data_IF_366650020661
#
_entry.id   IF_366650020661
#
_cell.length_a   1.000
_cell.length_b   1.000
_cell.length_c   1.000
_cell.angle_alpha   90.00
_cell.angle_beta   90.00
_cell.angle_gamma   90.00
#
_symmetry.space_group_name_H-M   'P 1'
#
loop_
_entity.id
_entity.type
_entity.pdbx_description
1 polymer ?
#
# COMPACT_ATOMS: atom_id res chain seq x y z
N UNK A 1 13.42 2.15 2.57
CA UNK A 1 12.38 2.33 1.35
C UNK A 1 11.18 2.14 2.56
N UNK A 2 10.00 2.86 2.67
CA UNK A 2 8.66 2.54 3.43
C UNK A 2 8.04 1.54 2.38
N UNK A 3 7.03 1.09 3.31
CA UNK A 3 6.55 0.21 2.90
C UNK A 3 4.88 0.45 3.12
N UNK A 4 3.74 0.25 2.02
CA UNK A 4 2.80 0.39 2.46
C UNK A 4 1.46 -0.61 2.39
N UNK A 5 0.79 -0.88 2.86
CA UNK A 5 -0.42 -1.77 2.36
C UNK A 5 -1.58 -1.11 1.91
N UNK A 6 -1.76 -1.28 1.32
CA UNK A 6 -3.48 -0.49 0.39
C UNK A 6 -4.48 -1.57 0.08
N UNK A 7 -5.58 -1.22 0.63
CA UNK A 7 -6.73 -1.77 0.66
C UNK A 7 -7.55 -1.15 -0.50
N UNK A 8 -8.17 -2.10 -1.25
CA UNK A 8 -8.91 -1.25 -2.75
C UNK A 8 -10.38 -1.83 -2.95
N UNK A 9 -11.16 -1.06 -3.74
CA UNK A 9 -12.68 -1.25 -3.85
C UNK A 9 -12.39 -1.26 -5.66
N UNK A 10 -12.85 -2.27 -6.04
CA UNK A 10 -13.15 -2.12 -7.52
C UNK A 10 -14.55 -1.60 -7.64
N UNK A 11 -14.54 -0.65 -9.04
CA UNK A 11 -15.69 -0.31 -9.64
C UNK A 11 -16.39 -1.30 -10.12
N UNK A 12 -17.41 -1.08 -10.17
CA UNK A 12 -18.28 -2.58 -11.58
C UNK A 12 -17.40 -2.82 -12.51
N UNK A 13 -17.28 -1.65 -13.28
CA UNK A 13 -16.61 -1.85 -14.48
C UNK A 13 -15.65 -2.70 -14.08
N UNK A 14 -14.34 -2.47 -13.30
CA UNK A 14 -13.41 -2.83 -12.95
C UNK A 14 -13.65 -4.22 -12.90
N UNK A 15 -14.58 -4.48 -11.53
CA UNK A 15 -14.97 -5.70 -11.10
C UNK A 15 -15.36 -6.89 -12.70
N UNK A 16 -15.97 -6.36 -13.79
CA UNK A 16 -16.34 -6.78 -15.11
C UNK A 16 -15.34 -7.41 -15.64
N UNK A 17 -13.81 -6.41 -15.84
CA UNK A 17 -12.88 -6.38 -16.67
C UNK A 17 -11.86 -7.28 -15.62
N UNK A 18 -12.02 -7.50 -14.27
CA UNK A 18 -11.14 -8.20 -13.64
C UNK A 18 -11.60 -9.95 -13.81
N UNK A 19 -12.86 -10.38 -14.33
CA UNK A 19 -13.56 -11.33 -14.24
C UNK A 19 -12.90 -11.64 -15.65
N UNK A 20 -13.17 -10.89 -16.71
CA UNK A 20 -12.30 -11.27 -17.84
C UNK A 20 -11.20 -11.77 -17.95
N UNK A 21 -10.30 -10.08 -17.59
CA UNK A 21 -8.84 -10.53 -17.74
C UNK A 21 -7.90 -11.72 -16.98
N UNK A 22 -8.53 -12.15 -15.83
CA UNK A 22 -7.70 -12.65 -14.97
C UNK A 22 -6.89 -12.02 -13.92
N UNK A 23 -6.96 -12.89 -12.57
CA UNK A 23 -5.86 -11.63 -11.37
C UNK A 23 -4.82 -12.05 -11.69
N UNK A 24 -3.74 -12.98 -12.85
CA UNK A 24 -2.83 -12.94 -12.72
C UNK A 24 -2.06 -11.98 -13.93
N UNK A 25 -2.85 -11.47 -14.77
CA UNK A 25 -3.00 -10.24 -15.89
C UNK A 25 -2.72 -8.92 -14.63
N UNK A 26 -3.62 -8.56 -14.12
CA UNK A 26 -3.49 -7.53 -13.36
C UNK A 26 -2.43 -7.71 -12.19
N UNK A 27 -2.10 -8.36 -11.51
CA UNK A 27 -0.96 -8.59 -10.78
C UNK A 27 0.36 -8.63 -11.57
N UNK A 28 0.42 -8.75 -12.88
CA UNK A 28 1.94 -8.47 -13.67
C UNK A 28 1.68 -6.85 -13.41
N UNK A 29 0.21 -6.11 -13.95
CA UNK A 29 0.57 -5.11 -14.58
C UNK A 29 1.02 -3.87 -13.04
N UNK A 30 0.44 -4.27 -12.12
CA UNK A 30 1.14 -3.51 -11.08
C UNK A 30 2.18 -3.79 -10.64
N UNK A 31 2.88 -4.74 -11.08
CA UNK A 31 3.85 -5.28 -10.55
C UNK A 31 5.00 -4.30 -11.26
N UNK A 32 4.61 -4.01 -12.81
CA UNK A 32 5.29 -3.63 -13.55
C UNK A 32 5.70 -1.85 -13.50
N UNK A 33 4.29 -1.55 -13.14
CA UNK A 33 4.05 -0.63 -12.31
C UNK A 33 4.85 0.02 -11.66
N UNK A 34 4.90 -0.36 -10.30
CA UNK A 34 5.88 -0.39 -9.56
C UNK A 34 7.11 -0.10 -9.70
N UNK A 35 7.50 -1.28 -9.91
CA UNK A 35 8.95 -1.36 -10.74
C UNK A 35 9.23 -0.21 -11.30
N UNK A 36 8.73 0.33 -12.51
CA UNK A 36 8.95 0.97 -13.13
C UNK A 36 9.28 2.36 -12.27
N UNK A 37 8.52 2.65 -10.78
CA UNK A 37 8.69 3.86 -10.26
C UNK A 37 9.61 3.58 -8.89
N UNK A 38 10.41 2.35 -9.60
CA UNK A 38 11.55 2.32 -8.16
C UNK A 38 10.97 1.67 -7.04
N UNK A 39 10.02 0.98 -7.10
CA UNK A 39 9.74 0.04 -6.19
C UNK A 39 9.43 -1.48 -5.94
N UNK A 40 8.96 -2.02 -5.35
CA UNK A 40 9.10 -3.81 -5.57
C UNK A 40 7.74 -3.72 -4.98
N UNK A 41 6.47 -4.71 -5.86
CA UNK A 41 5.41 -5.30 -4.74
C UNK A 41 5.93 -6.82 -4.24
N UNK A 42 5.74 -6.74 -2.97
CA UNK A 42 5.59 -8.11 -2.30
C UNK A 42 4.36 -8.79 -2.29
N UNK A 43 3.28 -8.15 -2.16
CA UNK A 43 2.03 -8.98 -2.15
C UNK A 43 0.48 -8.06 -2.69
N UNK A 44 0.34 -9.18 -3.75
CA UNK A 44 -1.23 -8.54 -3.84
C UNK A 44 -2.11 -9.78 -4.03
N UNK A 45 -3.19 -9.96 -3.11
CA UNK A 45 -3.97 -11.03 -2.89
C UNK A 45 -5.67 -10.12 -3.44
N UNK A 46 -6.72 -10.91 -3.19
CA UNK A 46 -7.80 -10.17 -3.96
C UNK A 46 -8.68 -11.15 -2.44
N UNK A 47 -9.62 -10.53 -1.93
CA UNK A 47 -10.83 -10.99 -1.17
C UNK A 47 -11.64 -11.96 -1.54
N UNK A 48 -12.46 -12.72 -0.76
CA UNK A 48 -13.15 -13.61 -1.22
C UNK A 48 -14.64 -13.12 -0.94
N UNK A 49 -15.72 -13.14 -1.90
CA UNK A 49 -16.62 -12.40 -2.40
C UNK A 49 -17.66 -11.70 -0.85
N UNK A 50 -18.14 -10.81 -0.78
CA UNK A 50 -18.86 -10.08 0.56
C UNK A 50 -17.78 -9.31 1.41
N UNK A 51 -16.41 -9.56 1.38
CA UNK A 51 -15.94 -8.96 1.70
C UNK A 51 -15.75 -6.79 1.48
N UNK A 52 -15.71 -6.16 2.76
CA UNK A 52 -15.49 -4.58 2.01
C UNK A 52 -15.17 -4.02 1.07
N UNK A 53 -13.74 -4.91 0.84
CA UNK A 53 -12.70 -4.17 0.30
C UNK A 53 -12.32 -5.96 -0.87
N UNK A 54 -12.19 -5.16 -2.06
CA UNK A 54 -11.85 -5.98 -2.96
C UNK A 54 -10.31 -6.50 -3.27
N UNK A 55 -9.53 -6.30 -2.28
CA UNK A 55 -8.01 -7.40 -2.25
C UNK A 55 -7.25 -5.86 -1.49
N UNK A 56 -5.64 -6.44 -1.37
CA UNK A 56 -4.77 -5.83 -0.58
C UNK A 56 -3.77 -6.17 -1.50
N UNK A 57 -2.69 -4.32 -1.26
CA UNK A 57 -1.31 -5.02 -1.60
C UNK A 57 -0.23 -4.52 -0.43
N UNK A 58 1.17 -5.09 -0.77
CA UNK A 58 1.54 -4.72 0.34
C UNK A 58 3.19 -4.28 -1.41
N UNK A 59 3.62 -3.14 -0.99
CA UNK A 59 4.87 -2.94 -1.74
C UNK A 59 5.47 -1.66 -1.34
N UNK A 60 6.87 -1.74 -1.43
CA UNK A 60 7.87 -0.92 -0.99
C UNK A 60 7.61 0.56 -2.33
N UNK A 61 8.24 1.77 -1.47
CA UNK A 61 8.82 3.01 -2.80
C UNK A 61 9.30 3.43 -2.28
N UNK A 62 9.95 4.20 -3.20
CA UNK A 62 11.32 5.10 -2.66
C UNK A 62 10.94 6.03 -1.68
N UNK A 63 9.71 6.83 -1.77
CA UNK A 63 9.20 7.59 -0.63
C UNK A 63 8.01 8.04 -0.86
N UNK A 64 7.65 8.66 0.46
CA UNK A 64 5.76 8.83 -0.05
C UNK A 64 5.37 9.62 -1.02
N UNK A 65 6.39 10.40 -1.64
CA UNK A 65 5.56 11.01 -2.93
C UNK A 65 5.46 10.15 -3.90
N UNK A 66 6.42 9.06 -4.47
CA UNK A 66 6.39 8.03 -5.36
C UNK A 66 5.18 7.08 -5.46
N UNK A 67 5.09 6.74 -3.87
CA UNK A 67 3.28 5.95 -3.45
C UNK A 67 2.40 6.77 -3.83
N UNK A 68 2.69 7.93 -3.98
CA UNK A 68 0.96 8.52 -3.56
C UNK A 68 0.65 9.15 -5.30
N UNK A 69 1.98 9.34 -6.21
CA UNK A 69 1.73 9.71 -7.38
C UNK A 69 1.44 7.88 -7.97
N UNK A 70 2.33 7.13 -7.78
CA UNK A 70 1.62 5.63 -8.37
C UNK A 70 -0.10 5.56 -8.07
N UNK A 71 -0.22 5.87 -7.04
CA UNK A 71 -1.58 5.50 -6.35
C UNK A 71 -2.64 6.69 -7.17
N UNK A 72 -2.17 7.72 -7.29
CA UNK A 72 -3.14 8.38 -7.31
C UNK A 72 -3.36 8.16 -9.19
N UNK A 73 -2.48 7.95 -10.05
CA UNK A 73 -2.48 7.34 -11.83
C UNK A 73 -3.52 6.38 -11.47
N UNK A 74 -2.94 5.27 -10.53
CA UNK A 74 -3.71 4.08 -10.53
C UNK A 74 -5.53 4.34 -10.09
N UNK A 75 -6.02 5.25 -8.82
CA UNK A 75 -6.71 5.58 -9.09
C UNK A 75 -7.83 6.51 -10.37
N UNK A 76 -7.15 6.99 -11.19
CA UNK A 76 -7.26 8.17 -12.41
C UNK A 76 -7.72 7.15 -13.52
N UNK A 77 -7.29 5.90 -13.16
CA UNK A 77 -7.66 4.81 -14.13
C UNK A 77 -8.98 4.82 -14.25
N UNK A 78 -9.84 5.07 -13.16
CA UNK A 78 -11.39 4.70 -13.12
C UNK A 78 -11.69 2.87 -12.29
N UNK A 79 -10.69 2.17 -12.29
CA UNK A 79 -10.70 0.97 -11.66
C UNK A 79 -11.30 1.08 -10.52
N UNK A 80 -10.85 2.16 -9.45
CA UNK A 80 -10.84 2.14 -7.99
C UNK A 80 -11.63 2.57 -7.42
N UNK A 81 -12.92 2.63 -6.99
CA UNK A 81 -13.72 3.74 -6.53
C UNK A 81 -13.39 4.21 -4.73
N UNK A 82 -12.19 3.23 -4.01
CA UNK A 82 -11.27 3.79 -3.20
C UNK A 82 -10.37 2.39 -2.99
N UNK A 83 -9.43 3.93 -2.14
CA UNK A 83 -8.22 3.35 -2.46
C UNK A 83 -7.46 3.22 -0.79
N UNK A 84 -7.53 2.56 0.42
CA UNK A 84 -7.11 2.91 1.61
C UNK A 84 -5.50 2.64 2.22
N UNK A 85 -4.48 3.52 2.45
CA UNK A 85 -3.47 3.41 2.57
C UNK A 85 -3.14 3.53 3.99
N UNK A 86 -1.87 2.32 4.56
CA UNK A 86 -1.29 2.58 5.75
C UNK A 86 0.43 1.93 5.29
N UNK A 87 0.87 2.83 6.12
CA UNK A 87 2.48 3.20 6.14
C UNK A 87 2.32 1.84 7.08
N UNK A 88 4.01 0.70 6.53
CA UNK A 88 3.78 0.05 7.58
C UNK A 88 5.72 -0.05 8.09
N UNK A 89 5.62 -0.56 9.63
CA UNK A 89 6.77 -0.30 9.92
C UNK A 89 7.29 -1.63 10.66
N UNK A 90 8.40 -1.71 10.55
CA UNK A 90 9.60 -3.08 11.05
C UNK A 90 9.68 -2.93 12.56
N UNK A 91 9.58 -4.06 13.22
CA UNK A 91 9.83 -4.07 14.29
C UNK A 91 10.98 -2.92 14.65
N UNK A 92 12.05 -3.37 13.75
CA UNK A 92 13.52 -2.53 13.85
C UNK A 92 13.50 -0.90 13.96
N UNK A 93 12.28 -0.86 13.17
CA UNK A 93 12.14 0.78 12.77
C UNK A 93 11.11 0.97 14.16
N UNK A 94 10.33 0.71 14.72
CA UNK A 94 9.75 0.74 15.56
C UNK A 94 10.76 1.03 17.39
N UNK A 95 11.41 0.24 17.40
CA UNK A 95 12.34 0.06 18.30
C UNK A 95 13.33 1.42 17.94
N UNK A 96 14.08 1.82 16.94
CA UNK A 96 14.68 2.59 16.53
C UNK A 96 13.51 4.13 17.11
N UNK A 97 12.53 4.34 17.01
CA UNK A 97 11.54 5.44 16.99
C UNK A 97 11.22 5.34 18.36
N UNK A 98 11.17 4.32 19.18
CA UNK A 98 11.51 4.28 20.40
C UNK A 98 12.87 4.73 21.20
N UNK A 99 13.61 3.93 20.60
CA UNK A 99 15.00 4.36 21.40
C UNK A 99 14.97 6.18 21.76
N UNK A 100 14.59 6.71 20.16
CA UNK A 100 14.40 8.48 20.26
C UNK A 100 13.76 9.05 21.30
N UNK A 101 12.66 8.65 21.29
CA UNK A 101 11.16 8.61 22.08
C UNK A 101 12.00 8.89 23.76
N UNK A 102 12.44 7.47 24.05
CA UNK A 102 13.02 7.36 25.19
C UNK A 102 13.95 8.50 25.71
N UNK A 103 14.80 8.55 25.00
CA UNK A 103 16.10 9.74 25.38
C UNK A 103 15.14 10.98 25.59
N UNK A 104 13.88 11.97 24.55
CA UNK A 104 13.19 12.70 24.72
C UNK A 104 12.68 12.69 26.27
N UNK A 105 11.91 11.40 26.34
CA UNK A 105 10.99 11.57 27.76
C UNK A 105 12.22 11.68 29.25
N UNK A 106 13.35 11.12 29.06
CA UNK A 106 14.74 10.97 29.91
C UNK A 106 15.12 11.74 30.08
N UNK A 107 15.08 12.90 29.20
CA UNK A 107 15.55 14.31 29.19
C UNK A 107 14.41 15.28 29.93
N UNK A 108 13.58 15.49 29.34
CA UNK A 108 12.47 16.21 29.55
C UNK A 108 11.96 15.71 31.14
N UNK A 109 11.50 14.98 30.85
CA UNK A 109 10.86 14.12 32.29
C UNK A 109 9.15 14.69 32.06
N UNK A 110 8.87 14.61 31.09
CA UNK A 110 7.64 14.93 30.48
C UNK A 110 6.62 14.50 30.48
N UNK A 111 6.88 13.26 30.11
CA UNK A 111 5.64 12.19 29.78
C UNK A 111 5.09 11.09 31.26
N UNK A 112 5.66 11.46 31.88
CA UNK A 112 5.72 10.98 33.44
C UNK A 112 4.13 11.33 34.24
#
# INVERSE_FOLDING_TARGET
MPRYLSLFKYTPEARKGFVKEKAAAREAALKLTIESAGGKLELFNWTVPGSDYSGVTIAEFPDASTYTAVFALVKATGAFSEIKAVELLTASEIDRGLGTWGLVAQADKIVT
#
